data_IF_826614348227
#
_entry.id   IF_826614348227
#
_cell.length_a   1.000
_cell.length_b   1.000
_cell.length_c   1.000
_cell.angle_alpha   90.00
_cell.angle_beta   90.00
_cell.angle_gamma   90.00
#
_symmetry.space_group_name_H-M   'P 1'
#
loop_
_entity.id
_entity.type
_entity.pdbx_description
1 polymer ?
#
# COMPACT_ATOMS: atom_id res chain seq x y z
N UNK A 1 11.09 -10.63 8.03
CA UNK A 1 10.37 -9.24 7.38
C UNK A 1 9.75 -10.16 5.93
N UNK A 2 8.93 -10.38 5.97
CA UNK A 2 8.18 -10.51 4.30
C UNK A 2 8.13 -9.28 3.45
N UNK A 3 8.39 -8.93 2.24
CA UNK A 3 8.33 -7.94 1.85
C UNK A 3 7.01 -8.28 0.92
N UNK A 4 5.89 -7.49 1.70
CA UNK A 4 4.58 -7.30 0.67
C UNK A 4 4.50 -6.50 -0.68
N UNK A 5 4.58 -7.65 -1.66
CA UNK A 5 4.41 -6.88 -2.97
C UNK A 5 3.38 -5.55 -3.39
N UNK A 6 3.48 -5.13 -4.19
CA UNK A 6 2.66 -3.38 -4.35
C UNK A 6 2.34 -4.05 -5.74
N UNK A 7 0.92 -2.93 -5.89
CA UNK A 7 0.37 -3.00 -7.16
C UNK A 7 1.53 -2.35 -7.83
N UNK A 8 1.90 -2.72 -9.55
CA UNK A 8 2.59 -2.38 -10.49
C UNK A 8 1.58 -1.16 -11.27
N UNK A 9 0.59 -0.47 -11.22
CA UNK A 9 0.01 0.54 -11.47
C UNK A 9 0.29 1.75 -10.93
N UNK A 10 0.85 2.80 -11.88
CA UNK A 10 1.29 3.45 -11.16
C UNK A 10 0.48 4.65 -10.81
N UNK A 11 0.73 5.27 -9.32
CA UNK A 11 -0.17 5.71 -8.47
C UNK A 11 -0.68 4.98 -7.40
N UNK A 12 -0.81 3.83 -7.66
CA UNK A 12 -1.43 2.59 -6.48
C UNK A 12 -0.30 1.82 -5.53
N UNK A 13 -0.71 2.02 -4.55
CA UNK A 13 -0.24 1.80 -3.39
C UNK A 13 -0.76 0.50 -2.47
N UNK A 14 -1.65 -0.01 -3.19
CA UNK A 14 -2.52 -1.33 -3.01
C UNK A 14 -1.62 -2.38 -2.56
N UNK A 15 -1.77 -3.34 -1.91
CA UNK A 15 -1.43 -5.12 -2.17
C UNK A 15 -1.80 -5.59 -3.09
N UNK A 16 -0.73 -6.07 -4.10
CA UNK A 16 -0.90 -7.26 -5.24
C UNK A 16 -1.20 -8.33 -4.60
N UNK A 17 -2.60 -8.89 -5.33
CA UNK A 17 -3.42 -10.19 -5.06
C UNK A 17 -3.12 -10.89 -6.24
N UNK A 18 -3.04 -10.41 -7.86
CA UNK A 18 -2.70 -10.87 -8.93
C UNK A 18 -1.34 -10.58 -9.66
N UNK A 19 -1.17 -11.15 -11.13
CA UNK A 19 0.06 -11.62 -11.49
C UNK A 19 -0.38 -11.63 -12.91
N UNK A 20 -0.27 -10.62 -13.81
CA UNK A 20 -0.25 -10.04 -14.67
C UNK A 20 0.42 -10.66 -15.95
N UNK A 21 0.67 -11.65 -16.82
CA UNK A 21 1.55 -11.53 -17.96
C UNK A 21 0.92 -11.49 -19.63
N UNK A 22 1.54 -10.84 -20.37
CA UNK A 22 1.49 -10.67 -21.76
C UNK A 22 2.05 -11.55 -22.63
N UNK A 23 1.32 -12.51 -23.34
CA UNK A 23 2.21 -13.58 -24.19
C UNK A 23 1.81 -12.90 -25.60
N UNK A 24 2.51 -12.19 -25.97
CA UNK A 24 2.79 -11.44 -27.47
C UNK A 24 2.07 -12.29 -28.59
N UNK A 25 2.35 -13.39 -28.65
CA UNK A 25 2.81 -14.19 -29.74
C UNK A 25 1.32 -14.86 -29.93
N UNK A 26 0.82 -15.19 -29.12
CA UNK A 26 -1.14 -15.55 -28.76
C UNK A 26 -2.13 -14.19 -28.64
N UNK A 27 -1.53 -12.98 -28.63
CA UNK A 27 -1.78 -11.94 -28.28
C UNK A 27 -2.83 -11.87 -26.95
N UNK A 28 -2.47 -12.50 -26.07
CA UNK A 28 -3.09 -13.04 -25.06
C UNK A 28 -2.28 -12.51 -23.58
N UNK A 29 -3.39 -11.64 -22.47
CA UNK A 29 -3.14 -11.33 -21.16
C UNK A 29 -3.64 -12.61 -20.53
N UNK A 30 -2.68 -13.10 -19.68
CA UNK A 30 -3.32 -13.99 -18.64
C UNK A 30 -3.05 -12.87 -17.02
N UNK A 31 -4.08 -13.46 -16.35
CA UNK A 31 -4.05 -12.94 -15.30
C UNK A 31 -4.45 -14.22 -14.36
N UNK A 32 -3.71 -14.75 -13.44
CA UNK A 32 -3.30 -15.84 -12.48
C UNK A 32 -3.28 -15.00 -10.90
N UNK A 33 -3.17 -16.28 -9.95
CA UNK A 33 -2.87 -15.37 -8.35
C UNK A 33 -2.05 -15.21 -8.41
N UNK A 34 -1.29 -14.50 -7.25
CA UNK A 34 0.16 -13.48 -7.23
C UNK A 34 0.82 -14.81 -7.12
N UNK A 35 1.51 -15.33 -8.31
CA UNK A 35 3.06 -15.82 -8.61
C UNK A 35 3.80 -15.86 -6.95
N UNK A 36 4.46 -16.86 -6.43
CA UNK A 36 4.80 -17.17 -5.55
C UNK A 36 6.39 -16.52 -5.69
N UNK A 37 6.54 -15.83 -6.47
CA UNK A 37 7.91 -15.04 -6.81
C UNK A 37 7.96 -14.09 -7.27
N UNK A 38 8.34 -12.81 -7.46
CA UNK A 38 8.37 -11.78 -8.54
C UNK A 38 9.08 -11.98 -9.84
N UNK A 39 8.47 -12.10 -10.75
CA UNK A 39 8.99 -12.52 -12.19
C UNK A 39 9.34 -11.15 -12.44
N UNK A 40 10.46 -11.31 -13.59
CA UNK A 40 11.06 -10.48 -14.08
C UNK A 40 9.82 -9.37 -15.41
N UNK A 41 9.20 -10.66 -15.76
CA UNK A 41 8.21 -10.24 -17.00
C UNK A 41 6.94 -10.11 -16.48
N UNK A 42 5.86 -9.86 -15.41
CA UNK A 42 5.17 -9.99 -14.81
C UNK A 42 5.11 -8.80 -13.72
N UNK A 43 3.29 -8.29 -14.12
CA UNK A 43 2.86 -7.15 -13.59
C UNK A 43 2.11 -7.84 -12.20
N UNK A 44 2.03 -7.35 -10.87
CA UNK A 44 1.63 -7.21 -9.63
C UNK A 44 0.44 -6.54 -9.64
N UNK A 45 -0.96 -6.75 -9.70
CA UNK A 45 -1.93 -5.99 -9.88
C UNK A 45 -2.73 -6.55 -8.34
N UNK A 46 -3.63 -5.12 -7.90
CA UNK A 46 -3.96 -5.10 -6.21
C UNK A 46 -5.66 -5.75 -7.31
N UNK A 47 -6.83 -6.31 -6.29
CA UNK A 47 -7.75 -6.70 -6.86
C UNK A 47 -8.70 -6.01 -7.53
N UNK A 48 -8.78 -4.83 -7.30
CA UNK A 48 -9.22 -3.43 -8.02
C UNK A 48 -8.86 -3.44 -9.52
N UNK A 49 -7.43 -3.45 -9.34
CA UNK A 49 -6.81 -3.53 -10.81
C UNK A 49 -6.77 -4.35 -11.62
N UNK A 50 -6.94 -6.20 -11.21
CA UNK A 50 -7.02 -6.86 -11.61
C UNK A 50 -8.13 -7.22 -12.53
N UNK A 51 -9.55 -6.54 -11.70
CA UNK A 51 -11.27 -6.73 -12.02
C UNK A 51 -11.35 -5.84 -12.90
N UNK A 52 -10.78 -4.61 -13.05
CA UNK A 52 -11.04 -3.23 -14.03
C UNK A 52 -9.86 -3.32 -15.01
N UNK A 53 -8.84 -4.52 -15.12
CA UNK A 53 -8.00 -4.49 -16.49
C UNK A 53 -8.65 -4.45 -17.44
N UNK A 54 -8.84 -3.86 -18.49
CA UNK A 54 -9.16 -4.12 -19.89
C UNK A 54 -7.44 -4.26 -20.68
N UNK A 55 -7.81 -5.27 -21.67
CA UNK A 55 -6.52 -5.42 -22.62
C UNK A 55 -6.57 -4.74 -23.73
N UNK A 56 -5.52 -5.03 -24.50
CA UNK A 56 -5.12 -3.76 -26.06
C UNK A 56 -6.45 -4.52 -27.09
N UNK A 57 -6.72 -3.68 -28.00
CA UNK A 57 -7.65 -4.22 -28.95
C UNK A 57 -7.20 -5.78 -29.52
N UNK A 58 -8.65 -6.20 -29.69
CA UNK A 58 -7.26 -8.10 -30.57
C UNK A 58 -7.10 -9.27 -29.62
N UNK A 59 -6.58 -8.79 -28.45
CA UNK A 59 -6.34 -9.19 -27.40
C UNK A 59 -7.44 -10.39 -26.62
N UNK A 60 -7.07 -11.66 -26.29
CA UNK A 60 -7.92 -11.88 -25.47
C UNK A 60 -7.29 -12.12 -24.00
N UNK A 61 -8.21 -11.87 -22.81
CA UNK A 61 -7.78 -11.99 -21.37
C UNK A 61 -8.27 -13.78 -20.87
N UNK A 62 -6.99 -14.15 -20.75
CA UNK A 62 -7.49 -15.02 -19.60
C UNK A 62 -7.33 -14.92 -18.21
N UNK A 63 -8.44 -15.46 -17.21
CA UNK A 63 -8.49 -15.34 -15.90
C UNK A 63 -8.58 -16.12 -15.46
N UNK A 64 -7.30 -17.01 -14.66
CA UNK A 64 -7.08 -18.46 -14.26
C UNK A 64 -7.76 -18.35 -12.84
N UNK A 65 -7.75 -17.03 -12.55
CA UNK A 65 -8.37 -16.66 -10.40
C UNK A 65 -9.78 -16.27 -11.29
N UNK A 66 -10.73 -16.02 -10.33
CA UNK A 66 -12.41 -15.28 -10.21
C UNK A 66 -12.16 -14.60 -9.37
N UNK A 67 -11.61 -14.96 -7.82
CA UNK A 67 -11.26 -14.23 -6.81
C UNK A 67 -9.99 -13.85 -6.52
N UNK A 68 -9.60 -12.14 -6.19
CA UNK A 68 -8.13 -12.03 -6.19
C UNK A 68 -8.39 -11.47 -4.92
N UNK A 69 -8.93 -11.67 -3.81
CA UNK A 69 -8.60 -11.28 -2.40
C UNK A 69 -7.07 -11.43 -2.04
N UNK A 70 -6.83 -10.37 -1.54
CA UNK A 70 -5.56 -10.16 -0.85
C UNK A 70 -5.45 -11.64 0.42
N UNK A 71 -3.97 -11.80 0.22
CA UNK A 71 -3.78 -12.89 1.49
C UNK A 71 -4.24 -12.53 2.71
N UNK A 72 -4.64 -13.65 3.11
CA UNK A 72 -5.49 -13.51 4.87
C UNK A 72 -4.25 -13.34 5.77
N UNK A 73 -4.11 -12.74 7.02
CA UNK A 73 -3.09 -12.35 7.51
C UNK A 73 -2.52 -13.43 8.25
N UNK A 74 -1.21 -13.91 7.88
CA UNK A 74 -0.49 -14.89 8.55
C UNK A 74 -0.48 -14.89 9.95
N UNK A 75 -0.14 -16.15 10.39
CA UNK A 75 -0.31 -16.91 11.72
C UNK A 75 1.10 -15.58 12.67
N UNK A 76 2.16 -15.53 11.77
CA UNK A 76 3.22 -14.52 12.26
C UNK A 76 2.53 -13.41 12.35
N UNK A 77 1.77 -12.76 11.62
CA UNK A 77 1.01 -11.37 12.02
C UNK A 77 0.54 -11.36 13.17
N UNK A 78 -0.22 -12.09 13.28
CA UNK A 78 -1.59 -12.18 14.75
C UNK A 78 -1.10 -12.74 15.60
N UNK A 79 -0.14 -13.33 15.67
CA UNK A 79 1.28 -12.95 17.14
C UNK A 79 2.06 -12.10 17.66
N UNK A 80 2.53 -11.56 15.86
CA UNK A 80 2.77 -10.07 16.59
C UNK A 80 2.00 -9.11 17.02
N UNK A 81 0.76 -8.51 16.75
CA UNK A 81 -0.12 -7.80 16.99
C UNK A 81 -0.59 -8.58 18.59
N UNK A 82 -0.75 -9.74 19.04
CA UNK A 82 -1.20 -10.16 20.32
C UNK A 82 -0.12 -9.72 21.19
N UNK A 83 1.21 -9.69 20.96
CA UNK A 83 2.23 -9.55 21.14
C UNK A 83 2.69 -8.16 21.55
N UNK A 84 2.13 -7.39 20.65
CA UNK A 84 2.26 -5.64 20.70
C UNK A 84 0.64 -5.17 22.07
N UNK A 85 -0.40 -5.67 22.15
CA UNK A 85 -1.44 -5.83 22.69
C UNK A 85 -1.17 -6.08 24.23
N UNK A 86 -0.33 -7.39 24.02
CA UNK A 86 0.17 -7.97 25.91
C UNK A 86 1.05 -6.76 26.11
N UNK A 87 1.88 -5.95 25.01
CA UNK A 87 2.67 -5.30 25.95
C UNK A 87 2.25 -3.65 26.25
N UNK A 88 1.08 -3.49 25.35
CA UNK A 88 0.10 -2.30 25.59
C UNK A 88 -0.81 -2.29 26.98
N UNK A 89 -0.87 -3.49 27.22
CA UNK A 89 -1.78 -3.60 28.31
C UNK A 89 -1.00 -3.85 29.26
N UNK A 90 0.39 -4.46 29.56
CA UNK A 90 0.93 -4.09 30.57
C UNK A 90 1.59 -2.52 31.40
N UNK A 91 1.90 -1.79 30.03
CA UNK A 91 2.29 -0.87 30.58
C UNK A 91 0.87 0.48 30.86
N UNK A 92 -0.24 -0.01 30.49
CA UNK A 92 -1.27 0.47 31.52
C UNK A 92 -1.82 -0.34 33.02
N UNK A 93 -1.17 -1.23 33.39
CA UNK A 93 -0.44 -1.87 34.82
C UNK A 93 0.01 -1.60 35.54
N UNK A 94 -0.03 0.04 35.50
CA UNK A 94 0.76 0.72 36.84
C UNK A 94 -0.69 0.86 37.53
N UNK A 95 -0.03 0.18 39.02
CA UNK A 95 -0.85 -0.47 39.98
C UNK A 95 -2.59 0.58 39.95
N UNK A 96 -3.57 0.08 39.04
CA UNK A 96 -4.95 0.61 39.28
C UNK A 96 -5.03 0.83 40.87
N UNK A 97 -5.25 2.35 41.48
CA UNK A 97 -5.50 2.15 42.62
C UNK A 97 -7.05 1.11 42.70
N UNK A 98 -6.72 0.39 44.09
CA UNK A 98 -7.90 -0.43 44.62
C UNK A 98 -9.26 -0.20 43.52
N UNK A 99 -9.52 -1.07 43.00
CA UNK A 99 -10.78 -1.99 42.50
C UNK A 99 -11.66 -1.67 43.45
N UNK A 100 -12.94 -0.45 43.39
CA UNK A 100 -13.57 -0.34 44.34
C UNK A 100 -14.66 -1.40 43.93
N UNK A 101 -14.80 -2.24 45.07
CA UNK A 101 -15.71 -3.68 44.76
C UNK A 101 -17.19 -3.26 45.47
N UNK A 102 -17.40 -1.80 45.50
CA UNK A 102 -19.14 -1.36 45.75
C UNK A 102 -18.90 -0.47 44.26
N UNK A 103 -18.86 -0.52 43.83
CA UNK A 103 -19.52 -0.50 42.28
C UNK A 103 -20.52 -0.99 42.01
N UNK A 104 -21.90 -0.79 41.85
CA UNK A 104 -23.58 -0.66 41.97
C UNK A 104 -23.87 -1.22 40.67
N UNK A 105 -23.44 -0.67 39.38
CA UNK A 105 -23.53 -0.16 37.96
C UNK A 105 -24.68 1.12 37.38
N UNK A 106 -24.71 1.32 38.26
CA UNK A 106 -25.79 3.08 38.23
C UNK A 106 -24.53 3.88 37.79
N UNK A 107 -24.73 4.16 36.52
CA UNK A 107 -24.27 6.34 36.13
C UNK A 107 -24.41 6.99 35.88
N UNK A 108 -24.39 7.68 37.17
CA UNK A 108 -25.36 9.33 38.11
C UNK A 108 -25.09 9.71 36.88
N UNK A 109 -25.81 10.84 36.70
CA UNK A 109 -26.49 11.81 35.74
C UNK A 109 -25.00 13.14 35.61
N UNK A 110 -24.23 13.09 36.25
CA UNK A 110 -23.70 14.34 36.78
C UNK A 110 -21.86 13.78 36.65
N UNK A 111 -21.92 13.84 35.20
CA UNK A 111 -20.26 13.89 34.43
C UNK A 111 -20.39 15.61 34.22
N UNK A 112 -20.42 16.53 35.24
CA UNK A 112 -19.35 17.98 34.70
C UNK A 112 -18.14 17.99 35.06
N UNK A 113 -17.42 17.98 34.43
CA UNK A 113 -15.88 18.76 33.83
C UNK A 113 -14.83 18.36 34.74
N UNK A 114 -14.09 17.82 34.21
CA UNK A 114 -12.60 18.55 34.56
C UNK A 114 -11.21 17.76 34.92
N UNK A 115 -10.15 17.27 33.56
CA UNK A 115 -9.16 16.31 34.29
C UNK A 115 -8.70 16.40 32.56
N UNK A 116 -8.28 17.15 31.90
CA UNK A 116 -7.36 16.95 30.76
C UNK A 116 -5.54 16.73 31.21
N UNK A 117 -5.28 15.10 31.60
CA UNK A 117 -4.25 15.06 31.80
C UNK A 117 -3.07 14.78 30.99
N UNK A 118 -2.62 16.37 30.87
CA UNK A 118 -1.18 16.18 29.82
C UNK A 118 -0.64 15.43 30.45
N UNK A 119 -0.17 14.08 29.86
CA UNK A 119 0.83 13.03 30.20
C UNK A 119 2.04 14.06 29.16
N UNK A 120 2.66 14.47 30.27
CA UNK A 120 4.12 14.96 29.54
C UNK A 120 5.35 14.23 29.48
N UNK A 121 5.28 14.02 28.21
CA UNK A 121 6.45 13.30 27.78
C UNK A 121 7.46 13.96 27.58
N UNK A 122 8.73 14.12 28.57
CA UNK A 122 10.11 14.26 28.41
C UNK A 122 10.51 13.97 27.01
N UNK A 123 11.04 14.61 26.39
CA UNK A 123 11.56 14.62 24.91
C UNK A 123 13.06 15.40 25.16
N UNK A 124 14.47 14.33 25.59
CA UNK A 124 15.47 15.29 25.96
C UNK A 124 15.56 16.13 24.44
N UNK A 125 15.92 17.45 24.66
CA UNK A 125 16.24 18.34 23.85
C UNK A 125 17.82 18.33 23.39
N UNK A 126 18.37 17.93 22.13
CA UNK A 126 19.95 17.71 22.32
C UNK A 126 20.39 17.49 21.24
N UNK A 127 20.09 18.04 20.01
CA UNK A 127 20.46 18.55 18.85
C UNK A 127 20.00 19.91 17.96
N UNK A 128 21.01 20.98 18.23
CA UNK A 128 21.31 22.23 17.60
C UNK A 128 20.87 22.02 16.16
N UNK A 129 19.97 23.05 15.84
CA UNK A 129 19.40 23.39 14.19
C UNK A 129 20.73 23.80 13.43
N UNK A 130 21.00 23.32 12.18
CA UNK A 130 22.21 24.26 11.36
C UNK A 130 21.76 24.20 10.00
N UNK A 131 20.20 24.32 9.84
CA UNK A 131 20.28 24.18 7.81
C UNK A 131 19.16 25.11 7.84
N UNK A 132 19.29 26.22 7.10
CA UNK A 132 18.46 27.15 6.84
C UNK A 132 17.77 26.71 5.58
N UNK A 133 16.50 27.35 5.77
CA UNK A 133 15.56 27.03 4.53
C UNK A 133 16.11 28.22 2.57
N UNK A 134 17.01 27.05 2.06
CA UNK A 134 17.13 27.04 1.22
C UNK A 134 15.58 26.67 0.24
N UNK A 135 14.70 27.53 -0.38
CA UNK A 135 14.12 27.12 -1.52
C UNK A 135 14.66 26.89 -3.17
N UNK A 136 15.60 25.96 -2.86
CA UNK A 136 16.30 25.74 -4.43
C UNK A 136 15.11 25.37 -5.30
N UNK A 137 14.81 26.42 -6.29
CA UNK A 137 14.07 25.88 -7.50
C UNK A 137 14.80 25.52 -8.09
N UNK A 138 14.34 24.13 -8.24
CA UNK A 138 14.97 23.52 -9.57
C UNK A 138 14.89 24.32 -11.20
N UNK A 139 15.93 24.18 -11.54
CA UNK A 139 15.46 24.70 -13.22
C UNK A 139 15.15 23.88 -13.65
N UNK A 140 13.87 23.76 -14.75
CA UNK A 140 12.75 23.14 -15.15
C UNK A 140 14.21 23.24 -16.59
N UNK A 141 14.78 21.87 -16.08
CA UNK A 141 15.65 22.14 -17.94
C UNK A 141 14.52 20.99 -18.91
N UNK A 142 14.18 22.39 -19.61
CA UNK A 142 13.15 22.04 -21.11
C UNK A 142 14.56 20.75 -21.39
N UNK A 143 14.30 19.75 -21.52
CA UNK A 143 14.83 19.01 -22.81
C UNK A 143 14.37 19.05 -23.74
N UNK A 144 14.33 19.89 -25.02
CA UNK A 144 13.96 20.04 -26.16
C UNK A 144 13.54 18.55 -26.70
N UNK A 145 12.59 19.07 -27.71
CA UNK A 145 12.51 18.45 -29.03
C UNK A 145 12.58 16.89 -29.07
N UNK A 146 11.20 16.23 -28.90
CA UNK A 146 10.92 15.45 -29.70
C UNK A 146 10.42 15.56 -31.17
N UNK A 147 11.45 15.27 -32.09
CA UNK A 147 11.02 15.38 -33.59
C UNK A 147 9.96 14.21 -33.31
N UNK A 148 9.15 14.20 -33.71
CA UNK A 148 7.96 13.26 -34.78
C UNK A 148 8.73 13.35 -35.81
N UNK A 149 9.40 12.46 -36.33
CA UNK A 149 10.38 11.73 -37.85
C UNK A 149 8.96 11.54 -38.50
N UNK A 150 8.36 12.09 -39.72
CA UNK A 150 7.16 11.98 -40.43
C UNK A 150 7.95 10.65 -41.59
N UNK A 151 7.83 9.39 -41.34
CA UNK A 151 7.94 7.94 -41.96
C UNK A 151 6.74 7.90 -41.96
N UNK A 152 6.10 8.11 -43.40
CA UNK A 152 6.48 7.91 -44.57
C UNK A 152 5.95 6.29 -44.78
N UNK A 153 4.73 5.87 -45.14
CA UNK A 153 3.98 5.10 -45.52
C UNK A 153 4.77 4.77 -46.89
N UNK A 154 4.90 3.38 -46.71
CA UNK A 154 6.22 2.70 -48.00
C UNK A 154 4.64 2.52 -49.07
N UNK A 155 4.82 3.68 -50.51
CA UNK A 155 4.08 2.91 -51.38
C UNK A 155 3.70 1.76 -51.83
N UNK A 156 2.59 1.43 -51.94
CA UNK A 156 2.65 -0.73 -52.19
C UNK A 156 3.20 0.43 -53.97
N UNK A 157 4.36 -0.30 -54.72
CA UNK A 157 4.59 -0.69 -55.75
C UNK A 157 3.68 -1.26 -56.40
N UNK A 158 3.47 -0.62 -57.95
CA UNK A 158 2.86 -1.65 -59.06
C UNK A 158 3.42 -2.86 -59.61
N UNK A 159 2.70 -4.06 -59.46
CA UNK A 159 2.55 -4.98 -60.17
C UNK A 159 1.38 -5.49 -60.61
#
# INVERSE_FOLDING_TARGET
>A
MRVTRSCSKNGCNQVAAATLTYVYKDSTVVLGPLATQAEPHAYDLCAEHANTLTAPRGWQVVRLASEFTPAEPSDDDLEALANVVREASKRRHLPTAKVNKNWDGRLSPEATSGGSVHVGHEYDAGVKQGLSAGRRRVPEKRRGHLRLLPGGLPDPASE
#
